data_IF_496430252246
#
_entry.id   IF_496430252246
#
_cell.length_a   1.000
_cell.length_b   1.000
_cell.length_c   1.000
_cell.angle_alpha   90.00
_cell.angle_beta   90.00
_cell.angle_gamma   90.00
#
_symmetry.space_group_name_H-M   'P 1'
#
loop_
_entity.id
_entity.type
_entity.pdbx_description
1 polymer ?
#
# COMPACT_ATOMS: atom_id res chain seq x y z
N UNK A 1 -10.78 -2.57 0.78
CA UNK A 1 -8.97 -3.20 2.06
C UNK A 1 -8.65 -3.81 3.00
N UNK A 2 -9.00 -2.29 3.98
CA UNK A 2 -8.43 -2.23 5.41
C UNK A 2 -9.29 -3.36 6.16
N UNK A 3 -10.48 -2.82 6.30
CA UNK A 3 -11.12 -3.80 6.62
C UNK A 3 -10.66 -5.32 6.92
N UNK A 4 -10.99 -5.91 5.50
CA UNK A 4 -10.72 -7.05 5.52
C UNK A 4 -9.73 -8.00 5.41
N UNK A 5 -8.25 -6.66 5.53
CA UNK A 5 -7.30 -7.20 5.77
C UNK A 5 -6.98 -7.37 7.49
N UNK A 6 -7.90 -6.33 8.20
CA UNK A 6 -8.38 -6.46 9.96
C UNK A 6 -8.93 -8.25 9.82
N UNK A 7 -9.74 -8.08 9.47
CA UNK A 7 -10.62 -9.12 9.76
C UNK A 7 -10.35 -10.80 9.19
N UNK A 8 -9.04 -10.47 8.37
CA UNK A 8 -8.12 -11.94 8.11
C UNK A 8 -7.04 -11.81 9.06
N UNK A 9 -6.09 -11.20 9.88
CA UNK A 9 -5.52 -11.03 10.85
C UNK A 9 -5.60 -11.21 12.39
N UNK A 10 -7.23 -10.98 12.41
CA UNK A 10 -8.31 -11.56 13.79
C UNK A 10 -8.72 -12.83 13.28
N UNK A 11 -8.24 -13.91 12.29
CA UNK A 11 -8.95 -14.69 11.97
C UNK A 11 -10.43 -15.20 11.27
N UNK A 12 -11.24 -14.01 12.26
CA UNK A 12 -12.52 -14.10 11.27
C UNK A 12 -12.99 -13.81 10.14
N UNK A 13 -11.75 -13.67 9.27
CA UNK A 13 -12.07 -14.25 7.72
C UNK A 13 -10.80 -14.73 7.33
N UNK A 14 -11.21 -16.18 6.47
CA UNK A 14 -10.62 -16.71 5.63
C UNK A 14 -9.74 -16.21 4.33
N UNK A 15 -8.42 -16.23 3.75
CA UNK A 15 -7.94 -15.42 2.58
C UNK A 15 -8.66 -15.88 1.59
N UNK A 16 -9.30 -16.82 1.25
CA UNK A 16 -10.45 -17.20 -0.54
C UNK A 16 -11.46 -16.61 0.01
N UNK A 17 -12.12 -16.33 1.13
CA UNK A 17 -13.13 -15.31 1.05
C UNK A 17 -13.00 -13.88 0.84
N UNK A 18 -11.62 -13.42 1.89
CA UNK A 18 -11.51 -11.75 1.26
C UNK A 18 -11.03 -11.53 0.00
N UNK A 19 -10.35 -12.57 -0.62
CA UNK A 19 -9.91 -12.44 -2.13
C UNK A 19 -11.48 -11.80 -2.81
N UNK A 20 -12.39 -13.08 -2.75
CA UNK A 20 -13.60 -13.08 -3.22
C UNK A 20 -14.38 -11.31 -2.63
N UNK A 21 -14.53 -10.44 -1.90
CA UNK A 21 -14.70 -9.88 -0.82
C UNK A 21 -13.97 -7.93 -1.59
N UNK A 22 -12.61 -8.59 -1.69
CA UNK A 22 -12.19 -7.39 -2.10
C UNK A 22 -11.41 -7.27 -3.72
N UNK A 23 -12.13 -7.88 -4.43
CA UNK A 23 -11.67 -8.25 -5.74
C UNK A 23 -10.51 -7.74 -6.26
N UNK A 24 -9.41 -8.44 -5.23
CA UNK A 24 -7.68 -8.25 -5.58
C UNK A 24 -7.22 -9.47 -5.71
N UNK A 25 -6.14 -9.25 -6.30
CA UNK A 25 -5.02 -10.42 -6.48
C UNK A 25 -4.97 -10.97 -4.88
N UNK A 26 -5.15 -12.49 -5.04
CA UNK A 26 -4.29 -13.12 -3.72
C UNK A 26 -2.93 -12.71 -3.65
N UNK A 27 -2.34 -12.34 -4.20
CA UNK A 27 -0.77 -12.04 -3.84
C UNK A 27 -0.60 -10.42 -3.22
N UNK A 28 -1.78 -9.58 -3.07
CA UNK A 28 -1.83 -8.32 -3.31
C UNK A 28 -2.11 -8.52 -2.12
N UNK A 29 -3.60 -9.14 -1.53
CA UNK A 29 -3.88 -9.14 -0.59
C UNK A 29 -2.85 -9.98 1.05
N UNK A 30 -2.20 -10.99 0.26
CA UNK A 30 -1.38 -11.75 1.17
C UNK A 30 -0.10 -10.85 1.62
N UNK A 31 0.78 -9.90 0.62
CA UNK A 31 1.59 -8.78 0.90
C UNK A 31 0.71 -7.71 1.91
N UNK A 32 -0.39 -7.73 1.85
CA UNK A 32 -1.26 -7.13 2.89
C UNK A 32 -1.51 -7.43 4.52
N UNK A 33 -1.65 -8.63 4.25
CA UNK A 33 -1.38 -9.01 5.74
C UNK A 33 -0.21 -9.82 6.68
N UNK A 34 0.48 -10.00 5.35
CA UNK A 34 1.97 -10.24 6.44
C UNK A 34 3.03 -9.35 6.76
N UNK A 35 2.43 -7.77 5.99
CA UNK A 35 2.87 -6.72 6.44
C UNK A 35 2.67 -6.03 8.11
N UNK A 36 3.94 -6.13 8.50
CA UNK A 36 3.41 -5.53 10.51
C UNK A 36 3.21 -3.82 10.47
N UNK A 37 2.87 -3.58 9.31
CA UNK A 37 2.68 -1.81 9.39
C UNK A 37 1.41 -1.76 9.30
N UNK A 38 0.19 -1.01 9.99
CA UNK A 38 -1.09 -0.89 10.27
C UNK A 38 -1.22 -0.51 8.33
N UNK A 39 -3.06 -1.16 8.45
CA UNK A 39 -3.17 -1.38 7.33
C UNK A 39 -3.33 -0.01 6.35
N UNK A 40 -3.60 1.04 6.54
CA UNK A 40 -3.75 2.56 5.60
C UNK A 40 -2.43 2.69 5.60
N UNK A 41 -1.25 2.35 6.41
CA UNK A 41 -0.01 2.73 5.93
C UNK A 41 0.47 1.59 4.55
N UNK A 42 -0.02 0.94 4.90
CA UNK A 42 0.04 -0.34 3.80
C UNK A 42 -0.50 -0.43 2.17
N UNK A 43 -2.01 0.45 2.45
CA UNK A 43 -2.41 1.26 0.87
C UNK A 43 -1.99 2.48 0.58
N UNK A 44 -1.57 2.96 1.46
CA UNK A 44 -0.67 4.19 1.25
C UNK A 44 0.76 4.08 0.37
N UNK A 45 1.46 2.35 0.31
CA UNK A 45 2.77 2.14 -0.10
C UNK A 45 2.75 2.87 -1.74
N UNK A 46 3.64 3.37 -2.08
CA UNK A 46 3.55 3.04 -3.93
C UNK A 46 4.10 2.09 -4.08
N UNK A 47 3.54 1.33 -4.83
CA UNK A 47 3.65 0.28 -5.68
C UNK A 47 4.66 0.76 -6.98
N UNK A 48 5.63 -0.22 -7.11
CA UNK A 48 6.70 0.05 -8.17
C UNK A 48 7.95 -0.13 -7.73
N UNK A 49 8.71 0.11 -8.36
CA UNK A 49 10.52 0.28 -8.19
C UNK A 49 10.88 1.77 -7.53
N UNK A 50 12.00 1.09 -5.97
CA UNK A 50 12.42 1.77 -5.16
C UNK A 50 12.78 3.31 -6.21
N UNK A 51 12.20 4.38 -5.47
CA UNK A 51 13.03 5.74 -6.21
C UNK A 51 14.59 5.60 -6.52
N UNK A 52 14.87 6.16 -7.23
CA UNK A 52 16.12 6.32 -7.40
C UNK A 52 16.61 7.73 -6.41
N UNK A 53 16.07 8.98 -6.20
CA UNK A 53 16.07 9.62 -5.47
C UNK A 53 15.20 9.48 -4.11
N UNK A 54 15.75 10.55 -2.95
CA UNK A 54 14.98 10.26 -1.67
C UNK A 54 13.98 11.33 -1.79
N UNK A 55 13.03 10.67 -0.94
CA UNK A 55 11.77 11.82 -1.59
C UNK A 55 11.62 13.02 -1.20
N UNK A 56 12.58 14.11 -0.32
CA UNK A 56 12.85 15.37 -0.07
C UNK A 56 13.45 16.08 -1.28
N UNK A 57 14.41 15.19 -1.74
CA UNK A 57 15.01 15.70 -3.14
C UNK A 57 14.16 15.93 -4.27
N UNK A 58 13.48 14.58 -4.42
CA UNK A 58 12.13 14.74 -5.56
C UNK A 58 11.12 15.95 -5.52
N UNK A 59 10.84 16.37 -3.68
CA UNK A 59 9.46 17.43 -3.96
C UNK A 59 10.39 18.82 -3.88
N UNK A 60 11.87 18.79 -3.49
CA UNK A 60 12.59 19.97 -3.64
C UNK A 60 12.87 20.28 -5.24
N UNK A 61 13.04 19.14 -5.73
CA UNK A 61 13.10 19.64 -7.68
C UNK A 61 11.64 20.08 -8.22
N UNK A 62 11.12 19.21 -7.85
CA UNK A 62 9.47 20.07 -8.30
C UNK A 62 9.17 21.50 -7.93
N UNK A 63 9.35 21.79 -6.75
CA UNK A 63 8.62 23.08 -5.77
C UNK A 63 9.92 24.31 -7.17
N UNK A 64 11.20 23.95 -7.36
CA UNK A 64 12.13 24.61 -8.12
C UNK A 64 11.48 24.86 -9.53
N UNK A 65 11.02 23.61 -10.51
CA UNK A 65 10.68 23.82 -11.38
C UNK A 65 9.46 24.65 -10.98
N UNK A 66 8.60 24.36 -10.79
CA UNK A 66 7.59 25.34 -10.69
C UNK A 66 7.38 26.77 -10.44
N UNK A 67 8.56 26.91 -9.70
CA UNK A 67 8.63 28.52 -9.28
C UNK A 67 9.66 29.63 -10.28
N UNK A 68 10.23 28.49 -11.16
CA UNK A 68 10.53 29.16 -12.69
C UNK A 68 9.75 29.22 -13.69
N UNK A 69 8.56 28.46 -13.69
CA UNK A 69 7.61 28.55 -14.58
C UNK A 69 7.09 29.77 -14.98
#
# INVERSE_FOLDING_TARGET
MIETAKAVREKQMGLKRAVKRCCVPKTTLKRFIQSDQPPEKVVNTTIGRRHVLPSYLEESLVSYLLVMT
#
